data_IF_172296295368
#
_entry.id   IF_172296295368
#
_cell.length_a   1.000
_cell.length_b   1.000
_cell.length_c   1.000
_cell.angle_alpha   90.00
_cell.angle_beta   90.00
_cell.angle_gamma   90.00
#
_symmetry.space_group_name_H-M   'P 1'
#
loop_
_entity.id
_entity.type
_entity.pdbx_description
1 polymer ?
#
# COMPACT_ATOMS: atom_id res chain seq x y z
N UNK A 1 5.83 7.71 31.33
CA UNK A 1 4.68 7.98 30.01
C UNK A 1 5.56 8.19 28.82
N UNK A 2 5.50 7.00 28.06
CA UNK A 2 6.33 7.13 27.25
C UNK A 2 5.21 7.89 25.97
N UNK A 3 5.55 8.86 25.14
CA UNK A 3 4.95 9.11 23.99
C UNK A 3 5.48 8.01 22.80
N UNK A 4 4.35 7.23 22.34
CA UNK A 4 4.49 6.54 20.98
C UNK A 4 4.23 8.01 20.20
N UNK A 5 5.53 8.36 18.84
CA UNK A 5 5.54 9.15 18.20
C UNK A 5 4.37 8.82 17.55
N UNK A 6 3.07 9.58 17.44
CA UNK A 6 2.21 8.73 16.43
C UNK A 6 2.64 9.46 15.00
N UNK A 7 2.41 8.65 14.03
CA UNK A 7 2.85 8.45 12.60
C UNK A 7 1.77 9.38 12.01
N UNK A 8 1.50 10.75 11.93
CA UNK A 8 0.51 11.48 11.58
C UNK A 8 0.84 10.90 9.76
N UNK A 9 -0.06 10.23 9.13
CA UNK A 9 -0.45 10.33 7.90
C UNK A 9 -1.19 11.71 7.55
N UNK A 10 -0.92 12.42 6.57
CA UNK A 10 -1.96 13.65 6.29
C UNK A 10 -3.37 12.80 6.55
N UNK A 11 -3.86 13.81 7.23
CA UNK A 11 -5.08 13.30 7.55
C UNK A 11 -5.87 12.89 6.65
N UNK A 12 -6.94 11.23 6.75
CA UNK A 12 -7.48 11.00 6.07
C UNK A 12 -7.25 9.76 4.88
N UNK A 13 -6.04 9.48 5.20
CA UNK A 13 -5.59 8.05 4.07
C UNK A 13 -4.71 7.38 5.11
N UNK A 14 -5.35 5.89 5.45
CA UNK A 14 -4.30 5.62 6.61
C UNK A 14 -3.41 4.03 5.35
N UNK A 15 -2.41 4.30 5.81
CA UNK A 15 -1.88 3.09 4.68
C UNK A 15 -1.76 1.98 5.14
N UNK A 16 -1.76 0.85 4.75
CA UNK A 16 -1.97 -0.31 4.65
C UNK A 16 -0.63 -1.22 4.72
N UNK A 17 0.05 -1.66 5.70
CA UNK A 17 1.33 -3.05 5.68
C UNK A 17 0.58 -4.05 5.77
N UNK A 18 1.42 -4.82 4.60
CA UNK A 18 1.27 -6.17 5.02
C UNK A 18 2.12 -7.15 5.64
N UNK A 19 2.17 -7.69 6.59
CA UNK A 19 2.81 -8.23 7.58
C UNK A 19 3.11 -9.56 7.10
N UNK A 20 3.80 -10.24 6.86
CA UNK A 20 4.69 -12.09 6.62
C UNK A 20 5.80 -12.53 7.07
N UNK A 21 5.36 -13.23 7.97
CA UNK A 21 5.92 -13.88 9.19
C UNK A 21 5.18 -15.05 9.50
N UNK A 22 5.92 -16.57 9.18
CA UNK A 22 5.53 -17.41 9.70
C UNK A 22 4.98 -17.98 11.21
N UNK A 23 6.09 -16.87 12.17
CA UNK A 23 6.10 -16.96 13.12
C UNK A 23 4.69 -16.22 14.13
N UNK A 24 3.38 -16.71 14.27
CA UNK A 24 2.10 -16.29 14.85
C UNK A 24 2.24 -15.31 15.80
N UNK A 25 2.90 -15.45 16.45
CA UNK A 25 3.24 -14.71 18.00
C UNK A 25 4.02 -13.54 17.47
N UNK A 26 5.00 -13.14 16.52
CA UNK A 26 6.05 -11.98 16.44
C UNK A 26 5.12 -11.42 15.37
N UNK A 27 4.16 -12.02 14.24
CA UNK A 27 3.25 -11.70 13.19
C UNK A 27 2.38 -10.60 13.83
N UNK A 28 1.64 -11.18 15.07
CA UNK A 28 0.87 -10.17 15.79
C UNK A 28 1.12 -9.31 16.66
N UNK A 29 2.27 -9.56 17.11
CA UNK A 29 2.94 -8.63 17.97
C UNK A 29 3.46 -6.94 17.50
N UNK A 30 3.66 -7.70 15.87
CA UNK A 30 3.51 -6.52 15.09
C UNK A 30 2.96 -5.91 14.33
N UNK A 31 1.06 -6.29 14.07
CA UNK A 31 -0.20 -6.25 13.69
C UNK A 31 -0.55 -5.06 14.52
N UNK A 32 -0.58 -5.72 15.95
CA UNK A 32 -1.10 -5.20 16.68
C UNK A 32 -0.37 -3.91 17.09
N UNK A 33 1.34 -3.62 16.93
CA UNK A 33 1.81 -2.53 16.97
C UNK A 33 1.49 -1.41 15.95
N UNK A 34 1.20 -2.09 14.97
CA UNK A 34 1.22 -1.01 13.51
C UNK A 34 -0.17 -0.88 13.96
N UNK A 35 -1.12 -1.26 14.05
CA UNK A 35 -2.20 -0.87 13.99
C UNK A 35 -3.29 0.08 15.10
N UNK A 36 -2.08 0.08 16.45
CA UNK A 36 -1.79 1.05 17.74
C UNK A 36 -1.53 2.08 17.32
N UNK A 37 -0.49 2.39 16.24
CA UNK A 37 -0.18 3.11 15.39
C UNK A 37 -1.06 4.32 14.80
N UNK A 38 -2.00 3.34 14.14
CA UNK A 38 -2.97 4.04 12.97
C UNK A 38 -3.21 3.92 11.97
N UNK A 39 -1.95 2.47 11.64
CA UNK A 39 -2.22 1.69 9.83
C UNK A 39 -3.44 0.44 10.13
N UNK A 40 -3.21 0.41 8.84
CA UNK A 40 -4.18 -0.75 8.53
C UNK A 40 -3.23 -1.93 8.24
N UNK A 41 -3.77 -2.76 8.57
CA UNK A 41 -2.68 -4.15 8.31
C UNK A 41 -3.29 -5.54 7.77
N UNK A 42 -2.36 -5.99 7.00
CA UNK A 42 -2.88 -7.48 6.42
C UNK A 42 -1.62 -8.57 7.11
N UNK A 43 -2.28 -9.92 6.99
CA UNK A 43 -1.30 -10.70 7.66
C UNK A 43 -1.15 -11.78 6.98
N UNK A 44 -0.13 -12.52 6.47
CA UNK A 44 0.13 -13.75 5.92
C UNK A 44 0.98 -14.36 6.50
N UNK A 45 0.62 -15.92 6.69
CA UNK A 45 1.54 -16.94 7.60
C UNK A 45 2.90 -17.39 6.47
N UNK A 46 2.51 -17.34 5.34
CA UNK A 46 3.46 -17.86 4.18
C UNK A 46 3.38 -17.22 3.21
N UNK A 47 4.67 -17.28 2.00
CA UNK A 47 5.16 -16.79 1.02
C UNK A 47 3.60 -16.96 -0.44
N UNK A 48 3.44 -17.62 -0.41
CA UNK A 48 2.54 -18.23 -1.22
C UNK A 48 1.43 -16.72 -1.18
N UNK A 49 0.52 -16.77 0.18
CA UNK A 49 -0.35 -16.01 0.97
C UNK A 49 0.03 -14.48 0.62
N UNK A 50 1.21 -14.63 1.18
CA UNK A 50 2.11 -13.44 1.05
C UNK A 50 1.75 -12.69 -0.29
N UNK A 51 2.19 -13.62 -1.41
CA UNK A 51 2.29 -12.97 -2.64
C UNK A 51 1.24 -12.45 -3.21
N UNK A 52 0.02 -13.40 -2.78
CA UNK A 52 -0.91 -13.28 -3.34
C UNK A 52 -1.57 -11.88 -2.38
N UNK A 53 -1.73 -11.55 -1.31
CA UNK A 53 -2.13 -10.04 -1.08
C UNK A 53 -1.42 -9.13 -1.31
N UNK A 54 -0.11 -9.21 -1.41
CA UNK A 54 0.77 -7.91 -2.07
C UNK A 54 0.52 -8.00 -3.62
N UNK A 55 -0.22 -8.60 -4.09
CA UNK A 55 -0.92 -8.42 -5.53
C UNK A 55 -2.46 -8.05 -5.40
N UNK A 56 -2.92 -8.78 -4.99
CA UNK A 56 -4.68 -8.24 -4.84
C UNK A 56 -5.27 -7.15 -4.02
N UNK A 57 -4.55 -7.28 -3.01
CA UNK A 57 -5.07 -5.98 -1.71
C UNK A 57 -3.72 -4.55 -2.07
N UNK A 58 -2.56 -4.75 -3.14
CA UNK A 58 -1.99 -3.54 -3.31
C UNK A 58 -2.00 -2.50 -2.11
N UNK A 59 -1.04 -2.97 -1.14
CA UNK A 59 -0.26 -2.59 -0.05
C UNK A 59 0.12 -1.58 -0.22
N UNK A 60 0.86 -0.27 0.75
CA UNK A 60 1.32 0.13 0.44
C UNK A 60 2.79 0.27 0.89
N UNK A 61 3.20 -1.11 1.83
CA UNK A 61 4.37 -1.68 1.68
C UNK A 61 4.30 -2.97 2.51
N UNK A 62 5.48 -3.30 2.66
CA UNK A 62 5.19 -5.20 2.75
C UNK A 62 6.49 -5.24 3.57
N UNK A 63 6.22 -5.52 5.24
CA UNK A 63 7.08 -6.23 6.19
C UNK A 63 7.05 -8.25 5.62
N UNK A 64 8.37 -8.08 5.56
CA UNK A 64 8.69 -9.31 5.09
C UNK A 64 9.75 -10.57 5.72
N UNK A 65 9.88 -11.41 6.34
CA UNK A 65 10.64 -12.22 6.89
C UNK A 65 11.18 -12.54 5.76
N UNK A 66 12.09 -13.34 5.84
CA UNK A 66 13.10 -14.07 5.30
C UNK A 66 13.12 -15.37 5.09
N UNK A 67 13.14 -15.76 6.65
CA UNK A 67 12.52 -17.07 6.93
C UNK A 67 11.13 -17.95 7.14
N UNK A 68 10.73 -17.92 5.97
CA UNK A 68 9.03 -18.43 5.34
C UNK A 68 9.48 -19.94 5.17
N UNK A 69 8.34 -20.99 5.72
CA UNK A 69 8.23 -22.27 5.32
C UNK A 69 7.92 -22.31 3.27
N UNK A 70 8.64 -23.31 3.18
CA UNK A 70 7.87 -23.39 1.50
C UNK A 70 8.50 -22.46 0.34
N UNK A 71 8.55 -21.26 0.50
CA UNK A 71 9.16 -19.90 -0.48
C UNK A 71 10.18 -18.74 0.44
N UNK A 72 11.62 -19.57 0.43
CA UNK A 72 12.40 -18.60 0.98
C UNK A 72 12.08 -17.02 1.17
N UNK A 73 12.09 -16.37 1.54
CA UNK A 73 11.67 -14.72 2.21
C UNK A 73 12.05 -14.19 0.56
N UNK A 74 13.67 -14.31 0.27
CA UNK A 74 14.54 -14.01 -1.32
C UNK A 74 13.79 -14.06 -2.28
N UNK A 75 13.27 -15.19 -2.26
CA UNK A 75 12.78 -15.68 -3.68
C UNK A 75 11.21 -15.11 -4.04
N UNK A 76 10.53 -14.86 -2.49
CA UNK A 76 9.40 -13.78 -2.57
C UNK A 76 9.50 -12.40 -3.06
N UNK A 77 10.54 -12.14 -2.05
CA UNK A 77 11.07 -10.72 -3.14
C UNK A 77 11.28 -10.71 -4.63
N UNK A 78 11.95 -11.33 -5.08
CA UNK A 78 12.46 -11.60 -6.20
C UNK A 78 11.03 -11.78 -7.31
N UNK A 79 10.17 -12.26 -6.36
CA UNK A 79 8.87 -12.41 -7.60
C UNK A 79 7.98 -11.22 -7.18
N UNK A 80 7.94 -10.64 -6.25
CA UNK A 80 7.01 -9.28 -6.20
C UNK A 80 7.66 -8.50 -6.74
N UNK A 81 9.13 -7.83 -6.98
CA UNK A 81 10.00 -7.01 -7.28
C UNK A 81 9.50 -7.16 -9.34
N UNK A 82 9.62 -8.40 -9.54
CA UNK A 82 9.06 -8.89 -11.15
C UNK A 82 7.68 -7.92 -11.67
N UNK A 83 6.55 -8.21 -10.53
CA UNK A 83 4.93 -7.79 -10.66
C UNK A 83 4.03 -6.60 -10.14
N UNK A 84 5.87 -6.20 -9.02
CA UNK A 84 5.51 -4.71 -8.05
C UNK A 84 6.41 -3.97 -7.48
N UNK A 85 5.92 -2.90 -7.58
CA UNK A 85 7.56 -2.13 -6.82
C UNK A 85 7.21 -1.05 -5.40
N UNK A 86 6.16 -2.59 -4.82
CA UNK A 86 5.34 -2.05 -3.18
C UNK A 86 6.79 -2.38 -3.07
N UNK A 87 7.05 -1.25 -1.62
CA UNK A 87 8.39 -1.16 -0.45
C UNK A 87 8.03 -2.20 0.22
N UNK A 88 9.39 -2.91 0.39
CA UNK A 88 9.45 -3.81 1.16
C UNK A 88 10.67 -3.49 2.08
N UNK A 89 10.14 -3.63 3.11
CA UNK A 89 10.91 -4.02 3.81
C UNK A 89 11.25 -5.14 4.89
N UNK A 90 12.50 -5.87 4.59
CA UNK A 90 12.88 -7.02 4.97
C UNK A 90 13.41 -7.57 6.96
N UNK A 91 12.76 -8.35 7.43
CA UNK A 91 12.49 -8.43 9.08
C UNK A 91 13.71 -9.67 9.00
N UNK A 92 14.68 -9.84 9.36
CA UNK A 92 15.33 -10.98 9.61
C UNK A 92 16.31 -11.26 11.30
N UNK A 93 16.37 -12.99 11.34
CA UNK A 93 17.44 -12.95 12.69
C UNK A 93 18.92 -12.46 11.99
N UNK A 94 18.78 -13.15 10.49
CA UNK A 94 20.26 -12.66 9.95
C UNK A 94 20.91 -11.69 10.21
N UNK A 95 22.20 -11.48 10.65
CA UNK A 95 22.62 -10.28 11.80
C UNK A 95 24.21 -9.59 10.08
N UNK A 96 24.18 -11.26 9.59
CA UNK A 96 25.92 -10.44 8.60
C UNK A 96 25.34 -9.69 7.36
N UNK A 97 26.47 -8.87 7.40
CA UNK A 97 26.11 -7.78 6.33
C UNK A 97 25.76 -8.19 4.75
N UNK A 98 26.75 -9.14 4.66
CA UNK A 98 26.48 -9.78 3.31
C UNK A 98 25.15 -10.13 2.84
N UNK A 99 24.26 -10.73 4.17
CA UNK A 99 22.69 -11.26 4.14
C UNK A 99 22.08 -9.59 3.93
N UNK A 100 22.45 -8.63 4.26
CA UNK A 100 21.79 -7.26 4.21
C UNK A 100 21.88 -6.80 3.14
N UNK A 101 23.18 -6.84 2.45
CA UNK A 101 23.82 -6.41 0.98
C UNK A 101 22.97 -7.09 0.50
N UNK A 102 22.79 -8.27 0.30
CA UNK A 102 22.17 -9.66 -0.68
C UNK A 102 20.41 -8.38 -0.75
N UNK A 103 20.03 -8.93 0.25
CA UNK A 103 18.38 -8.25 0.57
C UNK A 103 18.23 -7.03 -0.57
N UNK A 104 19.40 -5.78 0.33
CA UNK A 104 18.79 -5.08 -0.56
C UNK A 104 19.07 -4.66 -2.31
N UNK A 105 20.48 -5.81 -2.64
CA UNK A 105 20.20 -5.94 -4.38
C UNK A 105 19.49 -6.70 -5.00
N UNK A 106 18.61 -7.67 -3.84
CA UNK A 106 17.21 -7.99 -4.48
C UNK A 106 16.24 -7.41 -4.45
N UNK A 107 16.34 -6.07 -3.79
CA UNK A 107 15.37 -4.89 -4.23
C UNK A 107 14.38 -4.27 -2.48
N UNK A 108 14.99 -5.36 -1.72
CA UNK A 108 14.46 -4.51 -0.40
C UNK A 108 14.71 -2.82 -0.19
N UNK A 109 13.44 -2.28 0.04
CA UNK A 109 13.78 -0.60 0.23
C UNK A 109 14.49 -0.49 1.59
N UNK A 110 14.33 -1.39 3.10
CA UNK A 110 14.79 -1.47 4.10
C UNK A 110 15.31 -2.73 4.46
N UNK A 111 16.37 -2.99 5.67
CA UNK A 111 16.59 -4.21 6.15
C UNK A 111 16.89 -4.20 7.86
N UNK A 112 15.70 -4.47 8.70
CA UNK A 112 15.67 -4.55 10.01
C UNK A 112 16.13 -6.36 10.50
N UNK A 113 17.03 -6.16 11.54
CA UNK A 113 17.36 -7.40 12.08
C UNK A 113 16.71 -7.58 13.29
N UNK A 114 16.19 -8.96 13.77
CA UNK A 114 15.49 -9.38 14.58
C UNK A 114 16.76 -9.37 16.25
N UNK A 115 16.41 -9.30 17.13
CA UNK A 115 14.93 -8.76 17.64
C UNK A 115 15.13 -7.03 17.48
N UNK A 116 13.81 -6.76 17.31
CA UNK A 116 13.82 -5.31 17.31
C UNK A 116 12.75 -4.53 18.17
N UNK A 117 12.19 -3.46 17.72
CA UNK A 117 11.15 -2.95 18.55
C UNK A 117 10.03 -2.46 17.76
N UNK A 118 8.92 -2.10 17.88
CA UNK A 118 7.83 -2.01 17.02
C UNK A 118 7.98 -0.41 16.67
N UNK A 119 8.77 0.14 17.60
CA UNK A 119 9.07 1.73 17.66
C UNK A 119 10.03 1.80 16.08
N UNK A 120 10.96 1.05 16.31
CA UNK A 120 11.99 0.99 15.23
C UNK A 120 11.33 0.92 13.69
N UNK A 121 11.00 0.20 14.07
CA UNK A 121 9.90 -0.72 12.85
C UNK A 121 8.57 0.59 12.29
N UNK A 122 8.17 1.05 13.01
CA UNK A 122 7.40 2.11 12.67
C UNK A 122 8.06 3.35 11.93
N UNK A 123 9.74 3.68 12.53
CA UNK A 123 10.10 4.78 12.29
C UNK A 123 10.93 4.64 10.61
N UNK A 124 11.25 3.41 10.99
CA UNK A 124 11.41 2.60 9.23
C UNK A 124 10.17 2.71 8.41
N UNK A 125 9.28 2.26 8.44
CA UNK A 125 7.96 2.17 7.52
C UNK A 125 7.84 3.72 7.48
N UNK A 126 8.10 4.93 8.32
CA UNK A 126 7.75 6.17 7.86
C UNK A 126 8.87 6.75 6.73
N UNK A 127 9.86 6.17 6.96
CA UNK A 127 10.87 7.06 6.28
C UNK A 127 10.99 6.32 4.81
N UNK A 128 10.54 4.70 4.39
CA UNK A 128 10.23 4.40 2.99
C UNK A 128 8.96 4.43 2.81
N UNK A 129 8.27 4.26 3.40
CA UNK A 129 6.89 5.43 2.81
C UNK A 129 7.05 6.88 2.41
N UNK A 130 8.04 7.33 3.05
CA UNK A 130 8.16 8.90 2.82
C UNK A 130 8.99 9.00 1.27
N UNK A 131 9.79 8.08 1.07
CA UNK A 131 10.44 7.77 0.04
C UNK A 131 9.71 7.19 -0.98
N UNK A 132 9.21 6.37 -1.07
CA UNK A 132 8.24 5.34 -1.94
C UNK A 132 6.78 6.69 -2.32
N UNK A 133 6.43 7.45 -1.88
CA UNK A 133 5.55 8.17 -1.68
C UNK A 133 6.10 9.35 -2.53
N UNK A 134 7.77 9.05 -3.04
CA UNK A 134 8.59 9.81 -3.83
C UNK A 134 8.00 11.17 -3.85
N UNK A 135 8.31 12.23 -3.08
CA UNK A 135 8.06 13.76 -3.19
C UNK A 135 6.10 13.89 -3.61
N UNK A 136 5.60 12.88 -3.50
CA UNK A 136 4.23 13.08 -4.11
C UNK A 136 3.79 14.60 -3.33
N UNK A 137 4.57 15.37 -4.55
CA UNK A 137 3.90 17.08 -3.97
C UNK A 137 2.66 17.02 -3.21
N UNK A 138 2.28 17.79 -2.21
CA UNK A 138 1.07 17.86 -1.78
C UNK A 138 -0.02 18.65 -2.99
N UNK A 139 0.48 18.37 -4.00
CA UNK A 139 -0.47 18.81 -5.19
C UNK A 139 -0.08 17.95 -6.31
N UNK A 140 -0.57 17.20 -6.86
CA UNK A 140 -0.22 16.58 -8.06
C UNK A 140 -1.29 16.81 -9.23
N UNK A 141 -0.50 17.39 -10.07
CA UNK A 141 -1.46 17.24 -11.69
C UNK A 141 -1.14 16.63 -12.67
N UNK A 142 -2.29 15.78 -13.15
CA UNK A 142 -1.68 15.02 -14.50
C UNK A 142 -3.15 15.95 -14.80
N UNK A 143 -2.27 15.79 -16.27
CA UNK A 143 -3.28 16.74 -17.88
C UNK A 143 -3.78 17.83 -16.84
N UNK A 144 -5.00 18.08 -17.10
CA UNK A 144 -5.82 19.02 -16.72
C UNK A 144 -6.51 18.88 -14.83
N UNK A 145 -6.17 18.11 -14.31
CA UNK A 145 -6.73 17.46 -13.10
C UNK A 145 -5.36 17.92 -12.03
N UNK A 146 -5.84 18.67 -11.21
CA UNK A 146 -5.09 18.89 -10.09
C UNK A 146 -5.95 17.86 -8.79
N UNK A 147 -4.65 17.85 -7.77
CA UNK A 147 -5.29 16.86 -6.67
C UNK A 147 -4.26 17.38 -5.99
N UNK A 148 -5.21 18.07 -4.85
CA UNK A 148 -4.53 18.39 -3.43
C UNK A 148 -5.22 17.53 -2.77
N UNK A 149 -3.96 16.62 -2.01
CA UNK A 149 -3.96 15.89 -0.82
C UNK A 149 -4.02 16.51 0.44
N UNK A 150 -3.46 17.40 1.55
CA UNK A 150 -3.42 18.03 2.37
C UNK A 150 -5.30 18.32 2.22
N UNK A 151 -5.85 19.64 1.34
CA UNK A 151 -6.62 20.09 1.37
C UNK A 151 -8.21 19.35 0.87
N UNK A 152 -7.76 17.66 0.61
CA UNK A 152 -8.94 16.87 0.30
C UNK A 152 -9.69 17.16 -0.91
N UNK A 153 -8.81 17.71 -1.77
CA UNK A 153 -9.96 18.83 -2.87
C UNK A 153 -9.04 18.11 -4.31
N UNK A 154 -10.00 18.27 -5.83
CA UNK A 154 -9.64 18.14 -6.78
C UNK A 154 -10.18 19.54 -7.68
N UNK A 155 -9.22 19.91 -8.68
CA UNK A 155 -9.67 20.88 -9.78
C UNK A 155 -9.46 20.34 -10.92
N UNK A 156 -10.26 20.08 -12.01
CA UNK A 156 -10.12 20.34 -13.39
C UNK A 156 -9.82 21.59 -13.91
N UNK A 157 -9.02 21.95 -14.55
CA UNK A 157 -8.61 23.68 -15.38
C UNK A 157 -9.06 24.34 -14.62
N UNK A 158 -8.48 24.20 -13.49
CA UNK A 158 -8.82 25.27 -12.52
C UNK A 158 -9.54 25.58 -11.39
N UNK A 159 -11.04 25.04 -11.97
CA UNK A 159 -12.01 24.69 -11.46
C UNK A 159 -12.46 23.70 -10.54
N UNK A 160 -12.70 23.84 -9.37
CA UNK A 160 -12.72 23.10 -7.89
C UNK A 160 -13.70 21.97 -8.45
N UNK A 161 -13.83 20.14 -8.33
CA UNK A 161 -14.29 19.14 -8.49
C UNK A 161 -14.72 18.66 -7.56
N UNK A 162 -16.62 19.40 -7.26
CA UNK A 162 -16.87 18.73 -5.80
C UNK A 162 -16.76 16.99 -5.67
N UNK A 163 -15.70 16.52 -4.47
CA UNK A 163 -15.74 15.23 -4.50
C UNK A 163 -16.32 14.65 -3.61
N UNK A 164 -16.95 13.74 -3.53
CA UNK A 164 -17.44 12.75 -1.94
C UNK A 164 -16.32 12.09 -1.21
N UNK A 165 -16.00 11.77 -0.25
CA UNK A 165 -15.13 11.25 0.73
C UNK A 165 -14.44 9.56 -0.10
N UNK A 166 -15.56 8.95 -0.23
CA UNK A 166 -15.26 7.57 -0.87
C UNK A 166 -14.64 7.91 -2.79
N UNK A 167 -14.96 8.50 -2.92
CA UNK A 167 -14.62 9.31 -4.58
C UNK A 167 -12.71 9.74 -4.84
N UNK A 168 -12.58 10.87 -3.68
CA UNK A 168 -11.41 11.27 -3.36
C UNK A 168 -10.57 10.22 -2.53
N UNK A 169 -10.87 9.19 -2.25
CA UNK A 169 -10.04 8.20 -1.79
C UNK A 169 -9.66 7.03 -2.75
N UNK A 170 -10.62 7.10 -3.59
CA UNK A 170 -10.20 6.20 -5.27
C UNK A 170 -8.75 6.88 -5.60
N UNK A 171 -9.64 8.18 -5.73
CA UNK A 171 -9.01 8.68 -7.33
C UNK A 171 -7.26 9.56 -6.07
N UNK A 172 -7.16 9.09 -5.11
CA UNK A 172 -5.47 9.71 -4.17
C UNK A 172 -5.32 8.72 -4.51
N UNK A 173 -6.18 7.28 -4.18
CA UNK A 173 -5.10 6.09 -4.36
C UNK A 173 -4.53 5.68 -5.72
N UNK A 174 -5.36 5.70 -6.55
CA UNK A 174 -5.00 5.67 -7.91
C UNK A 174 -3.61 6.64 -8.49
N UNK A 175 -4.13 8.32 -7.87
CA UNK A 175 -3.25 8.94 -8.02
C UNK A 175 -1.47 9.08 -7.30
N UNK A 176 -1.24 8.30 -6.60
CA UNK A 176 -0.38 7.44 -5.68
C UNK A 176 0.59 6.25 -6.50
N UNK A 177 -0.34 5.50 -6.88
CA UNK A 177 -0.05 4.51 -7.56
C UNK A 177 -0.19 4.62 -9.22
N UNK A 178 0.43 5.94 -9.40
CA UNK A 178 0.45 6.24 -10.84
C UNK A 178 1.14 5.84 -11.74
N UNK A 179 0.93 4.86 -12.97
CA UNK A 179 1.42 3.92 -13.82
C UNK A 179 1.33 2.70 -13.55
N UNK A 180 1.18 2.09 -12.18
CA UNK A 180 0.30 0.86 -11.64
C UNK A 180 -0.91 0.99 -11.92
N UNK A 181 -1.11 -0.82 -11.72
CA UNK A 181 -2.33 -0.87 -11.85
C UNK A 181 -2.68 -1.22 -10.29
N UNK A 182 -4.16 -0.99 -10.20
CA UNK A 182 -4.46 -0.85 -9.04
C UNK A 182 -6.08 -2.32 -9.32
N UNK A 183 -5.92 -3.05 -8.62
CA UNK A 183 -7.06 -4.34 -8.66
C UNK A 183 -8.52 -3.63 -8.28
N UNK A 184 -9.45 -3.92 -8.58
CA UNK A 184 -10.92 -3.62 -7.80
C UNK A 184 -10.83 -4.50 -6.42
N UNK A 185 -10.99 -5.04 -5.85
CA UNK A 185 -10.39 -6.12 -5.17
C UNK A 185 -9.35 -4.49 -3.76
N UNK A 186 -8.68 -4.80 -4.37
CA UNK A 186 -7.79 -3.27 -3.34
C UNK A 186 -8.68 -2.12 -3.53
N UNK A 187 -9.03 -1.90 -4.44
CA UNK A 187 -10.09 -0.53 -4.09
C UNK A 187 -11.31 -0.79 -3.12
N UNK A 188 -12.18 -2.06 -3.53
CA UNK A 188 -13.12 -2.65 -2.61
C UNK A 188 -12.51 -2.23 -1.27
N UNK A 189 -11.62 -2.99 -0.53
CA UNK A 189 -11.01 -2.99 0.87
C UNK A 189 -10.55 -1.60 1.06
N UNK A 190 -10.14 -1.07 0.10
CA UNK A 190 -9.74 0.69 0.39
C UNK A 190 -11.14 1.38 1.24
N UNK A 191 -12.39 1.26 0.43
CA UNK A 191 -13.39 1.51 0.57
C UNK A 191 -14.19 1.08 2.00
N UNK A 192 -14.13 -0.37 1.56
CA UNK A 192 -15.18 -1.04 2.95
C UNK A 192 -14.14 -1.99 3.48
N UNK A 193 -13.26 -1.88 4.76
CA UNK A 193 -11.92 -2.33 5.21
C UNK A 193 -12.84 -3.58 5.79
N UNK A 194 -12.33 -4.78 5.70
CA UNK A 194 -12.80 -5.58 6.57
C UNK A 194 -14.33 -6.33 6.41
N UNK A 195 -14.71 -5.77 5.44
CA UNK A 195 -15.69 -6.07 5.20
C UNK A 195 -15.80 -7.30 3.03
N UNK A 196 -16.08 -8.51 3.35
CA UNK A 196 -15.93 -9.31 2.60
C UNK A 196 -17.27 -9.42 1.87
N UNK A 197 -17.30 -9.04 0.45
CA UNK A 197 -18.97 -9.01 -0.40
C UNK A 197 -19.27 -10.45 0.25
N UNK A 198 -20.41 -10.88 -0.04
CA UNK A 198 -21.03 -12.28 0.23
C UNK A 198 -20.97 -13.22 -1.16
N UNK A 199 -19.96 -14.19 -0.79
CA UNK A 199 -19.73 -15.24 -1.63
C UNK A 199 -20.79 -15.30 -2.99
N UNK A 200 -19.95 -15.11 -4.55
CA UNK A 200 -20.84 -14.67 -5.44
C UNK A 200 -21.35 -13.43 -5.90
N UNK A 201 -21.17 -12.46 -4.84
CA UNK A 201 -21.43 -11.01 -5.45
C UNK A 201 -20.06 -10.22 -5.96
N UNK A 202 -20.35 -10.52 -7.07
CA UNK A 202 -19.65 -8.92 -7.97
C UNK A 202 -20.04 -7.60 -7.08
N UNK A 203 -19.59 -7.29 -6.42
CA UNK A 203 -19.58 -5.42 -5.89
C UNK A 203 -19.10 -4.70 -7.09
N UNK A 204 -19.97 -3.63 -7.40
CA UNK A 204 -20.42 -2.76 -8.63
C UNK A 204 -19.78 -1.24 -8.32
N UNK A 205 -19.56 -0.70 -6.55
CA UNK A 205 -19.50 0.13 -5.88
C UNK A 205 -18.09 1.01 -6.55
N UNK A 206 -17.14 -0.08 -6.94
CA UNK A 206 -15.64 0.90 -7.76
C UNK A 206 -15.75 1.14 -8.87
N UNK A 207 -16.56 0.37 -9.79
CA UNK A 207 -16.90 0.54 -10.97
C UNK A 207 -17.76 1.73 -11.35
N UNK A 208 -18.77 2.03 -10.36
CA UNK A 208 -19.76 3.45 -9.79
C UNK A 208 -18.84 4.49 -10.22
N UNK A 209 -18.01 4.33 -8.31
CA UNK A 209 -16.83 5.69 -8.66
C UNK A 209 -16.01 6.02 -9.15
N UNK A 210 -15.40 5.12 -10.25
CA UNK A 210 -14.47 5.23 -11.21
C UNK A 210 -15.63 5.84 -12.43
N UNK A 211 -17.08 5.59 -12.54
CA UNK A 211 -17.84 6.32 -13.66
C UNK A 211 -17.75 7.65 -12.99
N UNK A 212 -18.51 7.87 -12.26
CA UNK A 212 -18.39 9.00 -11.05
C UNK A 212 -17.07 9.58 -11.43
N UNK A 213 -16.14 9.60 -11.19
CA UNK A 213 -14.72 10.47 -11.40
C UNK A 213 -14.60 10.64 -12.42
N UNK A 214 -14.45 9.66 -13.70
CA UNK A 214 -14.76 9.86 -15.37
C UNK A 214 -15.45 11.34 -15.52
N UNK A 215 -16.47 10.83 -15.08
CA UNK A 215 -17.57 12.14 -15.80
C UNK A 215 -17.12 13.66 -14.89
N UNK A 216 -16.85 13.33 -13.57
CA UNK A 216 -16.41 14.78 -12.88
C UNK A 216 -15.11 15.57 -13.42
N UNK A 217 -14.10 14.11 -13.43
CA UNK A 217 -12.40 14.52 -13.73
C UNK A 217 -12.20 14.76 -15.19
N UNK A 218 -12.90 13.58 -16.39
CA UNK A 218 -12.48 13.53 -17.48
C UNK A 218 -12.34 11.78 -17.70
N UNK A 219 -12.69 11.51 -18.95
CA UNK A 219 -12.53 10.15 -19.27
C UNK A 219 -11.54 9.42 -19.46
N UNK A 220 -10.43 10.09 -19.82
CA UNK A 220 -9.37 9.91 -19.70
C UNK A 220 -8.47 9.57 -18.50
N UNK A 221 -8.47 10.42 -17.33
CA UNK A 221 -7.96 10.38 -16.26
C UNK A 221 -7.51 9.10 -15.91
N UNK A 222 -8.56 8.39 -15.80
CA UNK A 222 -8.63 6.81 -15.57
C UNK A 222 -8.80 5.69 -16.68
N UNK A 223 -8.13 4.52 -17.40
CA UNK A 223 -8.11 3.46 -17.72
C UNK A 223 -8.60 2.03 -16.71
N UNK A 224 -8.94 1.86 -18.30
CA UNK A 224 -9.61 0.26 -17.67
C UNK A 224 -8.81 -0.83 -17.90
N UNK A 225 -7.86 -1.36 -16.87
CA UNK A 225 -7.46 -2.53 -17.82
C UNK A 225 -8.56 -4.20 -17.15
N UNK A 226 -9.00 -4.67 -18.75
CA UNK A 226 -10.41 -5.58 -18.45
C UNK A 226 -9.59 -6.62 -17.65
N UNK A 227 -10.52 -7.14 -16.67
CA UNK A 227 -10.46 -8.44 -15.89
C UNK A 227 -9.19 -8.08 -14.62
N UNK A 228 -8.72 -6.99 -14.90
CA UNK A 228 -7.31 -6.19 -14.00
C UNK A 228 -7.75 -5.46 -12.95
N UNK A 229 -8.34 -4.23 -13.34
CA UNK A 229 -8.19 -3.67 -12.65
C UNK A 229 -8.59 -1.66 -13.61
N UNK A 230 -7.97 -0.30 -12.51
CA UNK A 230 -8.02 0.67 -13.12
C UNK A 230 -6.29 1.40 -13.05
N UNK A 231 -6.20 1.87 -13.99
CA UNK A 231 -4.76 3.04 -13.86
C UNK A 231 -5.07 4.11 -14.39
N UNK A 232 -4.34 5.07 -13.39
CA UNK A 232 -4.49 6.30 -13.96
C UNK A 232 -2.59 6.28 -14.91
N UNK A 233 -2.99 6.64 -15.98
CA UNK A 233 -0.96 6.57 -17.10
C UNK A 233 -0.63 7.78 -16.66
N UNK A 234 1.09 7.41 -16.89
CA UNK A 234 1.88 8.28 -16.24
C UNK A 234 2.24 9.83 -16.85
#
# INVERSE_FOLDING_TARGET
MTIIPTLHPAEGVTATVLVIDDEEAARRAVAQGLLAAGLQVLEAADGPAGLELALHAAPDLVVLDLRLPGLEGERLLERLRRVSDVPVIVVSAKHEEDDRVAALDLGADDYLVKPFTVRELLARIGAVLRRSEGDVAPVVTIGPVTIDFPARSASRDGQRVPLTAQEFTVLGHLARHRGRLVTRLALEELIHPGESPPEGTVSNVVDVLVLRLRKKLGHDLIATRRGLGFIIDG
#
